data_IF_306894266965
#
_entry.id   IF_306894266965
#
_cell.length_a   1.000
_cell.length_b   1.000
_cell.length_c   1.000
_cell.angle_alpha   90.00
_cell.angle_beta   90.00
_cell.angle_gamma   90.00
#
_symmetry.space_group_name_H-M   'P 1'
#
loop_
_entity.id
_entity.type
_entity.pdbx_description
1 polymer ?
#
# COMPACT_ATOMS: atom_id res chain seq x y z
N UNK A 1 19.78 3.73 -9.04
CA UNK A 1 20.55 2.25 -9.11
C UNK A 1 19.10 1.25 -8.56
N UNK A 2 19.30 0.26 -9.93
CA UNK A 2 17.82 -0.52 -9.72
C UNK A 2 18.64 -2.04 -9.39
N UNK A 3 18.34 -2.31 -9.06
CA UNK A 3 18.61 -4.17 -8.68
C UNK A 3 17.58 -5.32 -8.35
N UNK A 4 17.81 -6.60 -8.38
CA UNK A 4 16.94 -7.35 -8.70
C UNK A 4 17.47 -8.38 -7.03
N UNK A 5 16.11 -8.44 -6.49
CA UNK A 5 16.59 -9.58 -5.58
C UNK A 5 16.25 -10.97 -5.82
N UNK A 6 16.96 -11.71 -5.48
CA UNK A 6 16.70 -13.44 -5.58
C UNK A 6 16.10 -14.01 -4.10
N UNK A 7 15.17 -14.16 -4.16
CA UNK A 7 14.68 -15.12 -2.61
C UNK A 7 14.87 -16.24 -2.39
N UNK A 8 15.75 -16.88 -1.67
CA UNK A 8 15.53 -18.58 -1.50
C UNK A 8 14.46 -19.02 -0.93
N UNK A 9 14.05 -20.39 -1.60
CA UNK A 9 12.60 -20.72 -1.17
C UNK A 9 12.53 -21.37 0.64
N UNK A 10 13.49 -21.86 0.89
CA UNK A 10 13.58 -22.39 2.45
C UNK A 10 13.32 -21.43 3.44
N UNK A 11 13.84 -20.20 3.11
CA UNK A 11 13.63 -18.65 4.65
C UNK A 11 12.93 -17.57 4.12
N UNK A 12 11.99 -17.80 5.23
CA UNK A 12 11.21 -16.01 5.00
C UNK A 12 12.14 -15.22 5.32
N UNK A 13 12.06 -14.37 3.80
CA UNK A 13 12.67 -12.86 3.87
C UNK A 13 12.03 -11.51 4.48
N UNK A 14 12.53 -11.03 5.48
CA UNK A 14 12.38 -9.59 5.94
C UNK A 14 12.93 -8.67 5.59
N UNK A 15 12.23 -7.74 3.85
CA UNK A 15 12.94 -6.77 3.84
C UNK A 15 13.14 -5.59 4.62
N UNK A 16 12.26 -5.75 5.82
CA UNK A 16 13.01 -4.43 6.68
C UNK A 16 14.06 -4.57 7.34
N UNK A 17 14.76 -5.66 7.17
CA UNK A 17 16.56 -5.51 7.59
C UNK A 17 17.53 -5.67 6.19
N UNK A 18 16.96 -5.67 5.17
CA UNK A 18 17.68 -5.35 4.13
C UNK A 18 17.66 -4.06 3.75
N UNK A 19 16.37 -3.36 3.69
CA UNK A 19 16.13 -1.75 3.43
C UNK A 19 15.36 -1.20 4.96
N UNK A 20 16.33 -0.65 5.78
CA UNK A 20 15.63 -0.07 6.80
C UNK A 20 15.04 0.90 6.73
N UNK A 21 15.59 1.65 5.68
CA UNK A 21 14.95 3.04 5.39
C UNK A 21 14.10 3.42 4.21
N UNK A 22 13.24 1.72 3.65
CA UNK A 22 12.83 1.81 2.90
C UNK A 22 11.24 1.77 2.81
N UNK A 23 10.18 2.49 2.06
CA UNK A 23 9.29 2.23 2.70
C UNK A 23 8.04 1.44 1.16
N UNK A 24 7.99 -0.09 1.36
CA UNK A 24 7.69 -1.29 0.60
C UNK A 24 6.26 -0.30 0.06
N UNK A 25 6.42 -0.16 -1.14
CA UNK A 25 5.01 0.69 -2.23
C UNK A 25 4.50 -0.77 -3.04
N UNK A 26 3.36 -1.12 -2.66
CA UNK A 26 2.57 -2.12 -3.38
C UNK A 26 2.24 -0.94 -4.94
N UNK A 27 1.65 -2.20 -6.08
CA UNK A 27 0.91 -1.69 -7.06
C UNK A 27 -0.21 -2.64 -7.70
N UNK A 28 -1.26 -1.88 -7.45
CA UNK A 28 -2.64 -2.62 -8.53
C UNK A 28 -3.43 -2.09 -9.57
N UNK A 29 -3.08 -2.24 -10.91
CA UNK A 29 -3.38 -1.36 -11.75
C UNK A 29 -1.96 -0.42 -11.94
N UNK A 30 -2.46 0.44 -12.33
CA UNK A 30 -1.75 2.20 -12.08
C UNK A 30 -2.15 2.96 -10.67
N UNK A 31 -2.57 2.24 -9.85
CA UNK A 31 -2.55 2.92 -8.33
C UNK A 31 -1.23 2.16 -7.17
N UNK A 32 -0.78 3.14 -6.61
CA UNK A 32 0.59 3.17 -6.11
C UNK A 32 -0.15 3.27 -4.58
N UNK A 33 0.14 1.93 -3.67
CA UNK A 33 -0.24 2.28 -1.98
C UNK A 33 0.86 1.66 -1.31
N UNK A 34 0.70 2.09 -0.02
CA UNK A 34 1.38 1.36 1.12
C UNK A 34 0.18 0.44 2.39
N UNK A 35 0.34 -0.56 2.27
CA UNK A 35 -0.39 -1.61 3.32
C UNK A 35 -1.20 -0.77 4.64
N UNK A 36 -0.28 0.46 4.99
CA UNK A 36 -0.82 1.51 6.62
C UNK A 36 -1.96 2.12 5.30
N UNK A 37 -1.69 2.69 4.81
CA UNK A 37 -2.44 3.22 3.97
C UNK A 37 -3.70 2.59 3.75
N UNK A 38 -3.77 1.41 2.74
CA UNK A 38 -4.56 0.90 2.13
C UNK A 38 -5.53 0.82 3.67
N UNK A 39 -5.17 0.28 4.79
CA UNK A 39 -6.00 -0.42 6.14
C UNK A 39 -6.79 1.08 6.77
N UNK A 40 -6.01 2.38 6.50
CA UNK A 40 -6.50 3.54 6.92
C UNK A 40 -7.58 4.27 5.94
N UNK A 41 -7.42 3.57 4.89
CA UNK A 41 -8.52 3.89 3.60
C UNK A 41 -9.94 2.98 4.08
N UNK A 42 -9.41 2.14 4.44
CA UNK A 42 -10.66 0.89 4.45
C UNK A 42 -11.68 1.68 6.14
N UNK A 43 -10.86 2.00 7.20
CA UNK A 43 -11.37 2.29 8.00
C UNK A 43 -12.28 3.28 7.84
N UNK A 44 -11.71 4.20 7.15
CA UNK A 44 -12.36 5.92 6.64
C UNK A 44 -13.21 5.48 6.12
N UNK A 45 -13.63 4.44 5.33
CA UNK A 45 -14.89 4.27 4.69
C UNK A 45 -15.84 3.58 5.58
N UNK A 46 -15.54 2.94 6.07
CA UNK A 46 -16.53 1.88 6.87
C UNK A 46 -15.95 2.15 8.75
N UNK A 47 -16.50 3.27 9.17
CA UNK A 47 -16.77 4.18 10.53
C UNK A 47 -16.69 3.23 11.69
N UNK A 48 -18.32 2.61 11.32
CA UNK A 48 -19.36 1.86 12.23
C UNK A 48 -18.52 0.46 12.40
N UNK A 49 -17.57 0.08 12.41
CA UNK A 49 -16.85 -0.78 12.29
C UNK A 49 -15.75 -1.22 12.69
N UNK A 50 -15.13 0.17 13.24
CA UNK A 50 -13.66 0.72 13.75
C UNK A 50 -13.31 -0.56 14.65
N UNK A 51 -12.21 -1.12 14.56
CA UNK A 51 -12.10 -2.27 15.32
C UNK A 51 -12.64 -3.97 15.16
N UNK A 52 -13.36 -4.09 14.12
CA UNK A 52 -14.46 -5.31 14.23
C UNK A 52 -14.48 -5.64 12.40
N UNK A 53 -13.10 -4.92 11.89
CA UNK A 53 -12.71 -4.84 10.59
C UNK A 53 -12.45 -5.97 10.26
N UNK A 54 -12.54 -7.04 9.23
CA UNK A 54 -11.95 -7.81 8.76
C UNK A 54 -10.57 -7.40 7.16
N UNK A 55 -9.53 -6.66 7.43
CA UNK A 55 -9.50 -6.22 5.87
C UNK A 55 -9.18 -6.78 5.02
N UNK A 56 -8.92 -7.91 5.17
CA UNK A 56 -8.60 -8.92 4.27
C UNK A 56 -10.01 -9.37 3.43
N UNK A 57 -10.88 -9.33 4.16
CA UNK A 57 -11.97 -9.40 3.49
C UNK A 57 -12.76 -8.76 2.51
N UNK A 58 -12.49 -7.18 2.60
CA UNK A 58 -12.87 -6.53 1.82
C UNK A 58 -12.41 -6.28 0.72
N UNK A 59 -12.97 -5.99 -0.46
CA UNK A 59 -13.38 -5.68 -1.56
C UNK A 59 -12.96 -4.21 -1.97
N UNK A 60 -11.68 -3.59 -2.25
CA UNK A 60 -11.41 -2.24 -2.70
C UNK A 60 -11.91 -2.43 -4.04
N UNK A 61 -12.60 -1.10 -4.56
CA UNK A 61 -12.95 -1.26 -5.95
C UNK A 61 -11.59 -0.30 -6.53
N UNK A 62 -10.80 -1.15 -7.06
CA UNK A 62 -9.53 -0.50 -7.75
C UNK A 62 -9.85 0.74 -8.70
N UNK A 63 -10.82 0.73 -9.72
CA UNK A 63 -11.14 1.85 -10.43
C UNK A 63 -10.92 3.20 -9.87
N UNK A 64 -11.46 3.63 -8.74
CA UNK A 64 -11.71 4.62 -7.76
C UNK A 64 -10.18 5.39 -7.92
N UNK A 65 -9.09 4.43 -7.50
CA UNK A 65 -7.41 4.72 -7.40
C UNK A 65 -6.32 4.59 -8.76
N UNK A 66 -7.04 4.25 -9.96
CA UNK A 66 -6.32 4.20 -10.63
C UNK A 66 -5.73 5.44 -11.20
N UNK A 67 -4.31 5.88 -11.33
CA UNK A 67 -3.12 6.52 -11.32
C UNK A 67 -3.40 7.56 -10.05
N UNK A 68 -3.46 6.76 -8.95
CA UNK A 68 -3.28 7.40 -7.68
C UNK A 68 -2.54 7.12 -6.89
N UNK A 69 -1.88 7.81 -5.91
CA UNK A 69 -1.11 7.55 -5.05
C UNK A 69 -1.59 7.69 -3.51
N UNK A 70 -1.51 6.40 -2.83
CA UNK A 70 -2.09 6.41 -1.91
C UNK A 70 -1.04 6.03 -0.92
N UNK A 71 -0.96 7.02 0.52
CA UNK A 71 0.11 7.14 1.61
C UNK A 71 -0.46 7.73 2.79
N UNK A 72 0.24 7.81 3.81
CA UNK A 72 0.15 7.82 5.39
C UNK A 72 1.35 9.18 5.19
N UNK A 73 1.12 10.10 5.83
CA UNK A 73 1.65 11.46 5.56
C UNK A 73 1.68 11.80 6.87
N UNK A 74 2.60 12.11 7.75
CA UNK A 74 2.16 12.32 9.29
C UNK A 74 0.79 11.92 10.06
N UNK A 75 0.93 10.70 9.81
CA UNK A 75 -0.62 10.05 10.59
C UNK A 75 -1.74 10.41 9.59
N UNK A 76 -1.82 11.51 8.29
CA UNK A 76 -2.61 11.31 7.86
C UNK A 76 -3.12 10.55 6.70
N UNK A 77 -4.30 10.56 6.18
CA UNK A 77 -4.53 9.59 4.86
C UNK A 77 -4.42 10.51 4.05
N UNK A 78 -2.95 10.41 2.98
CA UNK A 78 -2.99 11.13 1.54
C UNK A 78 -3.38 10.58 0.19
N UNK A 79 -3.70 10.98 -1.02
CA UNK A 79 -4.10 10.63 -1.81
C UNK A 79 -3.60 11.56 -2.97
N UNK A 80 -2.26 11.59 -3.62
CA UNK A 80 -2.39 12.26 -5.13
C UNK A 80 -2.85 11.36 -6.15
N UNK A 81 -2.73 12.23 -7.15
CA UNK A 81 -2.81 12.34 -8.35
C UNK A 81 -1.48 11.95 -8.97
N UNK A 82 -1.43 10.45 -9.66
CA UNK A 82 0.12 10.56 -10.25
C UNK A 82 -0.10 10.16 -11.89
N UNK A 83 0.59 10.67 -13.12
CA UNK A 83 0.80 10.93 -13.98
C UNK A 83 1.92 10.30 -14.45
N UNK A 84 1.87 9.18 -15.42
CA UNK A 84 3.41 8.74 -16.63
C UNK A 84 3.74 9.32 -17.27
N UNK A 85 4.75 10.12 -17.08
CA UNK A 85 5.38 10.94 -17.93
C UNK A 85 6.22 10.06 -18.99
N UNK A 86 5.95 10.11 -20.49
CA UNK A 86 6.66 9.80 -21.59
C UNK A 86 8.12 9.72 -22.11
#
# INVERSE_FOLDING_TARGET
>A
MTFKVSIPEDKPLNLKNLFPSAVPIHKKGNALYTINALNKLIQEKYPDSIGNIDNKSIKINWEEYQNKMILINSDELTIFNISRIF
#
